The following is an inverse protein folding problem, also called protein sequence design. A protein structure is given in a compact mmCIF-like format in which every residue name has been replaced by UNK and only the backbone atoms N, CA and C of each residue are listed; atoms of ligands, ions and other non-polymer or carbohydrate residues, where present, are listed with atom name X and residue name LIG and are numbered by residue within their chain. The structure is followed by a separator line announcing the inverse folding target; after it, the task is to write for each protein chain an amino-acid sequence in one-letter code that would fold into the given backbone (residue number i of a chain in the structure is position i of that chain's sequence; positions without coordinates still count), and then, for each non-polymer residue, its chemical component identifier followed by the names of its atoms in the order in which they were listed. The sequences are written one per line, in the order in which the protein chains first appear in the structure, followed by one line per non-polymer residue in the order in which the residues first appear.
data_IF_426778461527
#
_entry.id   IF_426778461527
#
_cell.length_a   1.000
_cell.length_b   1.000
_cell.length_c   1.000
_cell.angle_alpha   90.00
_cell.angle_beta   90.00
_cell.angle_gamma   90.00
#
_symmetry.space_group_name_H-M   'P 1'
#
loop_
_entity.id
_entity.type
_entity.pdbx_description
1 polymer ?
#
# COMPACT_ATOMS: atom_id res chain seq x y z
N UNK A 1 15.19 -1.65 -48.55
CA UNK A 1 15.21 -1.28 -46.69
C UNK A 1 14.66 -0.96 -46.35
N UNK A 2 13.70 -1.57 -45.91
CA UNK A 2 12.74 -0.51 -44.73
C UNK A 2 13.52 -1.33 -43.10
N UNK A 3 14.02 -0.41 -42.41
CA UNK A 3 14.90 0.16 -41.26
C UNK A 3 13.62 -0.60 -40.12
N UNK A 4 14.04 -1.35 -39.02
CA UNK A 4 12.41 -1.56 -38.24
C UNK A 4 12.80 -0.24 -37.57
N UNK A 5 11.40 0.35 -37.11
CA UNK A 5 11.18 0.99 -35.93
C UNK A 5 11.75 0.29 -34.59
N UNK A 6 13.15 1.07 -34.04
CA UNK A 6 13.23 0.14 -32.83
C UNK A 6 12.60 0.57 -31.62
N UNK A 7 12.09 -0.41 -31.14
CA UNK A 7 10.49 -0.07 -30.08
C UNK A 7 11.31 0.06 -28.79
N UNK A 8 11.29 1.46 -28.39
CA UNK A 8 11.91 2.11 -27.42
C UNK A 8 11.48 1.24 -26.24
N UNK A 9 12.21 0.58 -25.20
CA UNK A 9 11.78 0.39 -23.76
C UNK A 9 11.05 0.91 -23.15
N UNK A 10 9.74 0.41 -22.49
CA UNK A 10 9.10 1.41 -21.97
C UNK A 10 9.87 2.30 -20.60
N UNK A 11 10.62 2.35 -20.13
CA UNK A 11 11.60 2.67 -18.80
C UNK A 11 11.91 4.04 -20.10
N UNK A 12 12.62 3.61 -20.89
CA UNK A 12 13.35 4.96 -21.76
C UNK A 12 11.93 5.43 -22.41
N UNK A 13 10.98 5.07 -22.36
CA UNK A 13 10.27 5.64 -23.07
C UNK A 13 9.42 7.12 -22.36
N UNK A 14 9.50 6.73 -20.73
CA UNK A 14 8.80 6.97 -19.40
C UNK A 14 10.09 8.38 -19.24
N UNK A 15 11.22 7.67 -19.07
CA UNK A 15 12.02 8.98 -18.73
C UNK A 15 11.89 10.02 -19.94
N UNK A 16 11.97 9.75 -21.29
CA UNK A 16 11.98 11.01 -22.29
C UNK A 16 11.24 11.78 -22.16
N UNK A 17 9.84 11.28 -22.01
CA UNK A 17 8.14 11.81 -21.36
C UNK A 17 8.47 12.81 -20.27
N UNK A 18 9.23 12.10 -19.01
CA UNK A 18 9.41 12.74 -17.98
C UNK A 18 10.21 14.20 -18.08
N UNK A 19 11.18 14.13 -18.87
CA UNK A 19 12.02 15.10 -18.70
C UNK A 19 11.13 15.97 -19.51
N UNK A 20 9.89 16.17 -20.74
CA UNK A 20 9.83 17.13 -20.98
C UNK A 20 8.44 17.61 -20.02
N UNK A 21 7.95 16.89 -19.14
CA UNK A 21 6.88 17.05 -18.01
C UNK A 21 7.63 18.86 -17.27
N UNK A 22 6.67 19.69 -16.90
CA UNK A 22 7.21 20.71 -15.93
C UNK A 22 6.98 20.02 -14.63
N UNK A 23 7.55 20.53 -13.65
CA UNK A 23 8.28 20.54 -12.35
C UNK A 23 7.23 19.50 -11.26
N UNK A 24 6.22 20.16 -11.30
CA UNK A 24 4.60 20.29 -10.74
C UNK A 24 4.33 18.75 -10.71
N UNK A 25 4.12 18.41 -12.40
CA UNK A 25 3.92 17.06 -13.19
C UNK A 25 4.78 15.99 -12.83
N UNK A 26 5.98 16.27 -12.83
CA UNK A 26 6.99 15.60 -12.12
C UNK A 26 6.78 14.94 -10.81
N UNK A 27 6.59 15.58 -10.16
CA UNK A 27 6.45 15.16 -9.03
C UNK A 27 5.35 14.71 -8.54
N UNK A 28 4.41 14.87 -9.41
CA UNK A 28 2.83 13.89 -8.91
C UNK A 28 3.53 12.82 -9.73
N UNK A 29 4.04 12.14 -10.83
CA UNK A 29 4.49 11.02 -11.13
C UNK A 29 5.14 10.29 -10.39
N UNK A 30 6.41 10.88 -9.49
CA UNK A 30 6.76 10.36 -8.62
C UNK A 30 6.03 9.91 -7.03
N UNK A 31 5.38 10.94 -7.05
CA UNK A 31 4.29 10.53 -5.89
C UNK A 31 2.84 9.29 -6.40
N UNK A 32 3.01 9.19 -7.70
CA UNK A 32 2.21 8.28 -8.16
C UNK A 32 2.70 7.14 -8.04
N UNK A 33 3.88 6.69 -8.11
CA UNK A 33 5.15 5.60 -8.42
C UNK A 33 5.14 5.41 -6.66
N UNK A 34 5.77 5.66 -5.85
CA UNK A 34 5.64 5.92 -4.77
C UNK A 34 4.28 5.07 -4.20
N UNK A 35 3.28 5.78 -4.59
CA UNK A 35 1.82 5.18 -3.55
C UNK A 35 1.83 3.45 -4.71
N UNK A 36 2.36 3.28 -5.69
CA UNK A 36 1.61 1.47 -6.42
C UNK A 36 3.16 0.63 -5.45
N UNK A 37 4.00 1.17 -5.50
CA UNK A 37 5.18 0.58 -4.61
C UNK A 37 4.67 0.27 -3.03
N UNK A 38 4.08 1.26 -2.49
CA UNK A 38 3.73 0.56 -1.29
C UNK A 38 2.69 0.24 -1.36
N UNK A 39 1.69 -0.08 -2.42
CA UNK A 39 0.49 -0.83 -2.48
C UNK A 39 0.96 -2.04 -2.48
N UNK A 40 1.87 -2.59 -3.27
CA UNK A 40 2.50 -3.47 -3.89
C UNK A 40 3.19 -4.08 -2.33
N UNK A 41 3.72 -3.42 -1.26
CA UNK A 41 4.49 -3.76 0.42
C UNK A 41 2.86 -4.16 0.83
N UNK A 42 2.17 -3.78 0.81
CA UNK A 42 0.81 -3.72 1.69
C UNK A 42 -0.03 -5.00 1.40
N UNK A 43 0.26 -5.62 -0.54
CA UNK A 43 -0.61 -6.67 -0.37
C UNK A 43 0.48 -7.74 -0.23
N UNK A 44 1.23 -8.08 0.77
CA UNK A 44 1.72 -8.73 1.04
C UNK A 44 0.77 -10.18 1.17
N UNK A 45 0.30 -11.19 1.03
CA UNK A 45 -0.35 -12.04 1.50
C UNK A 45 -0.14 -12.48 2.84
N UNK A 46 -0.84 -12.90 3.91
CA UNK A 46 -0.61 -12.84 4.92
C UNK A 46 -0.28 -14.53 5.00
N UNK A 47 1.07 -15.04 5.36
CA UNK A 47 1.12 -16.53 5.47
C UNK A 47 0.61 -17.18 5.25
N UNK A 48 -0.17 -18.03 4.63
CA UNK A 48 -0.98 -19.53 4.93
C UNK A 48 -2.65 -18.81 5.50
N UNK A 49 -2.72 -17.64 5.04
CA UNK A 49 -3.93 -17.32 5.41
C UNK A 49 -5.18 -18.31 3.79
N UNK A 50 -5.99 -18.67 4.17
CA UNK A 50 -6.64 -19.49 3.41
C UNK A 50 -8.18 -18.86 3.14
N UNK A 51 -8.62 -18.83 1.94
CA UNK A 51 -10.44 -18.69 1.92
C UNK A 51 -11.07 -18.55 3.45
N UNK A 52 -11.94 -18.05 3.85
CA UNK A 52 -12.90 -18.32 5.31
C UNK A 52 -11.96 -18.25 6.24
N UNK A 53 -10.78 -18.66 6.58
CA UNK A 53 -10.37 -18.00 8.07
C UNK A 53 -10.78 -16.31 8.59
N UNK A 54 -10.96 -16.35 9.94
CA UNK A 54 -11.29 -15.11 10.88
C UNK A 54 -9.98 -14.35 10.41
N UNK A 55 -10.53 -13.37 11.20
CA UNK A 55 -9.13 -12.25 11.08
C UNK A 55 -8.30 -12.73 12.79
N UNK A 56 -8.76 -13.78 13.34
CA UNK A 56 -8.63 -14.05 15.10
C UNK A 56 -7.54 -15.41 14.86
N UNK A 57 -7.99 -16.21 13.32
CA UNK A 57 -7.64 -17.46 13.01
C UNK A 57 -5.91 -16.83 12.60
N UNK A 58 -5.92 -15.78 11.71
CA UNK A 58 -4.93 -15.42 10.97
C UNK A 58 -3.62 -14.57 12.04
N UNK A 59 -4.41 -14.47 13.08
CA UNK A 59 -3.55 -13.48 14.11
C UNK A 59 -3.32 -14.17 15.57
N UNK A 60 -3.24 -15.76 15.50
CA UNK A 60 -3.42 -16.86 16.71
C UNK A 60 -2.24 -16.57 17.46
N UNK A 61 -0.67 -16.37 16.42
CA UNK A 61 0.27 -16.60 16.69
C UNK A 61 0.70 -15.20 17.43
N UNK A 62 0.33 -14.14 17.23
CA UNK A 62 0.48 -12.88 17.99
C UNK A 62 -0.67 -12.30 18.80
N UNK A 63 -1.50 -13.08 18.82
CA UNK A 63 -2.11 -12.32 19.99
C UNK A 63 -1.83 -12.83 21.55
N UNK A 64 -1.84 -12.07 21.96
CA UNK A 64 -1.04 -11.75 23.27
C UNK A 64 0.07 -11.74 23.59
N UNK A 65 1.16 -11.81 22.31
CA UNK A 65 2.42 -11.88 22.50
C UNK A 65 2.80 -10.30 22.00
N UNK A 66 1.37 -9.87 21.57
CA UNK A 66 2.14 -8.16 21.17
C UNK A 66 1.77 -7.22 22.69
N UNK A 67 2.68 -6.47 22.79
CA UNK A 67 2.17 -5.44 24.16
C UNK A 67 1.67 -3.97 23.64
N UNK A 68 -0.02 -4.36 23.88
CA UNK A 68 -0.82 -3.25 23.39
C UNK A 68 -0.59 -1.46 24.46
N UNK A 69 -0.92 -0.77 23.78
CA UNK A 69 -1.29 0.49 25.08
C UNK A 69 -2.11 0.30 26.22
N UNK A 70 -1.30 -0.07 27.05
CA UNK A 70 -1.46 -0.22 29.03
C UNK A 70 -2.82 0.28 29.15
N UNK A 71 -3.22 1.07 28.84
CA UNK A 71 -4.84 1.64 29.08
C UNK A 71 -5.38 2.14 27.88
N UNK A 72 -6.82 1.49 27.90
CA UNK A 72 -7.85 1.59 26.87
C UNK A 72 -7.98 2.87 26.23
N UNK A 73 -8.12 4.02 26.78
CA UNK A 73 -7.57 5.22 26.87
C UNK A 73 -7.14 6.45 25.20
N UNK A 74 -6.43 5.14 24.72
CA UNK A 74 -5.28 5.07 23.34
C UNK A 74 -6.47 5.03 22.46
N UNK A 75 -7.49 4.68 22.67
CA UNK A 75 -8.85 5.07 21.42
C UNK A 75 -10.07 4.88 22.17
N UNK A 76 -10.63 6.50 22.24
CA UNK A 76 -11.49 7.30 22.72
C UNK A 76 -12.93 7.11 22.48
N UNK A 77 -12.52 6.89 20.83
CA UNK A 77 -14.04 6.36 19.98
C UNK A 77 -14.27 4.66 19.79
N UNK A 78 -13.58 4.22 20.73
CA UNK A 78 -14.03 2.61 21.48
C UNK A 78 -15.35 2.66 22.45
N UNK A 79 -15.36 4.15 22.98
CA UNK A 79 -16.93 4.23 23.98
C UNK A 79 -17.89 4.89 23.34
N UNK A 80 -17.85 5.38 21.89
CA UNK A 80 -18.53 6.02 20.84
C UNK A 80 -20.21 5.02 20.96
N UNK A 81 -21.01 5.28 21.32
CA UNK A 81 -22.58 5.12 21.33
C UNK A 81 -22.82 3.86 22.59
N UNK A 82 -21.85 3.91 23.90
CA UNK A 82 -21.89 2.99 25.23
C UNK A 82 -22.76 3.98 25.68
N UNK A 83 -24.34 3.54 26.30
CA UNK A 83 -24.68 4.47 27.22
C UNK A 83 -25.82 5.17 26.96
N UNK A 84 -25.92 5.68 25.48
CA UNK A 84 -27.28 5.81 24.83
C UNK A 84 -28.51 4.62 24.53
N UNK A 85 -29.37 4.80 25.21
CA UNK A 85 -30.63 4.53 24.86
C UNK A 85 -31.28 5.31 23.82
#
# INVERSE_FOLDING_TARGET
MRVPAEVKSIEQQIAEYLKLLPRDRQQQVLQYVQLQLRDKMRERPVEGWQPGMSALDVSRDIVGCVEGPGDLSTNPKYMEGFGTE
#
